data_IF_679087321329
#
_entry.id   IF_679087321329
#
_cell.length_a   1.000
_cell.length_b   1.000
_cell.length_c   1.000
_cell.angle_alpha   90.00
_cell.angle_beta   90.00
_cell.angle_gamma   90.00
#
_symmetry.space_group_name_H-M   'P 1'
#
loop_
_entity.id
_entity.type
_entity.pdbx_description
1 polymer ?
#
# COMPACT_ATOMS: atom_id res chain seq x y z
N UNK A 1 8.26 -9.66 -15.85
CA UNK A 1 7.60 -9.68 -15.59
C UNK A 1 6.80 -7.86 -14.64
N UNK A 2 7.61 -7.00 -15.76
CA UNK A 2 7.59 -5.83 -15.18
C UNK A 2 8.67 -5.37 -14.62
N UNK A 3 9.15 -5.81 -14.00
CA UNK A 3 10.28 -5.57 -12.59
C UNK A 3 11.80 -5.74 -12.91
N UNK A 4 11.79 -5.72 -14.61
CA UNK A 4 12.85 -5.80 -14.65
C UNK A 4 13.19 -5.24 -16.39
N UNK A 5 13.33 -3.56 -16.05
CA UNK A 5 13.34 -2.76 -17.07
C UNK A 5 14.30 -2.49 -17.46
N UNK A 6 13.97 -2.59 -18.92
CA UNK A 6 15.23 -2.25 -19.95
C UNK A 6 15.42 -1.00 -20.64
N UNK A 7 13.70 -0.38 -21.29
CA UNK A 7 13.56 0.92 -21.57
C UNK A 7 12.56 1.55 -21.00
N UNK A 8 12.98 2.21 -20.25
CA UNK A 8 12.06 3.32 -19.62
C UNK A 8 10.63 4.07 -20.12
N UNK A 9 10.69 4.24 -21.51
CA UNK A 9 9.54 4.74 -22.69
C UNK A 9 9.38 3.75 -23.36
N UNK A 10 9.63 2.86 -23.61
CA UNK A 10 9.14 1.50 -24.56
C UNK A 10 7.48 1.27 -23.39
N UNK A 11 6.57 2.22 -23.98
CA UNK A 11 4.97 2.11 -24.17
C UNK A 11 4.32 1.23 -24.62
N UNK A 12 5.04 0.16 -26.18
CA UNK A 12 4.32 -0.77 -27.36
C UNK A 12 4.49 0.46 -27.88
N UNK A 13 5.17 1.41 -28.27
CA UNK A 13 5.35 1.91 -29.80
C UNK A 13 6.67 2.07 -30.60
N UNK A 14 7.77 1.23 -29.78
CA UNK A 14 8.87 1.77 -30.30
C UNK A 14 9.01 0.39 -30.65
N UNK A 15 10.08 -0.02 -31.57
CA UNK A 15 10.58 -0.97 -32.13
C UNK A 15 11.88 -1.51 -31.38
N UNK A 16 11.63 -2.62 -30.25
CA UNK A 16 12.44 -2.80 -29.63
C UNK A 16 13.10 -4.34 -29.80
N UNK A 17 13.94 -4.59 -30.03
CA UNK A 17 14.75 -5.44 -30.51
C UNK A 17 13.45 -6.66 -31.34
N UNK A 18 13.24 -5.91 -32.78
CA UNK A 18 11.44 -6.32 -33.65
C UNK A 18 10.59 -6.93 -32.79
N UNK A 19 10.12 -5.98 -31.42
CA UNK A 19 8.98 -6.01 -31.07
C UNK A 19 8.12 -4.91 -30.91
N UNK A 20 6.98 -4.53 -31.21
CA UNK A 20 6.55 -3.05 -31.23
C UNK A 20 5.89 -2.54 -29.83
N UNK A 21 4.93 -3.73 -30.16
CA UNK A 21 3.76 -3.90 -28.66
C UNK A 21 4.49 -4.74 -27.59
N UNK A 22 4.49 -4.03 -26.79
CA UNK A 22 4.78 -4.57 -25.16
C UNK A 22 3.99 -5.83 -24.95
N UNK A 23 4.63 -6.91 -23.93
CA UNK A 23 3.51 -7.34 -23.15
C UNK A 23 2.74 -7.40 -22.84
N UNK A 24 2.49 -6.18 -21.78
CA UNK A 24 1.15 -5.44 -21.41
C UNK A 24 0.33 -4.68 -22.03
N UNK A 25 1.05 -4.33 -23.58
CA UNK A 25 -0.36 -3.72 -24.05
C UNK A 25 0.76 -2.65 -24.86
N UNK A 26 -0.12 -1.59 -25.48
CA UNK A 26 0.35 -0.17 -26.43
C UNK A 26 0.18 0.69 -25.25
N UNK A 27 0.95 1.96 -26.03
CA UNK A 27 0.59 3.63 -25.03
C UNK A 27 -0.46 3.88 -25.36
N UNK A 28 -1.11 3.32 -26.27
CA UNK A 28 -2.40 4.08 -26.63
C UNK A 28 -3.34 3.10 -25.52
N UNK A 29 -3.61 2.02 -25.48
CA UNK A 29 -3.76 1.27 -24.38
C UNK A 29 -3.94 1.66 -23.14
N UNK A 30 -2.31 2.34 -22.64
CA UNK A 30 -2.04 2.34 -21.54
C UNK A 30 -3.24 3.79 -21.34
N UNK A 31 -2.87 5.04 -22.23
CA UNK A 31 -3.38 6.48 -22.22
C UNK A 31 -4.57 6.24 -22.02
N UNK A 32 -5.37 5.12 -23.02
CA UNK A 32 -7.09 5.15 -22.70
C UNK A 32 -7.41 4.83 -21.72
N UNK A 33 -6.78 3.68 -20.42
CA UNK A 33 -6.92 3.21 -19.58
C UNK A 33 -6.85 4.25 -18.10
N UNK A 34 -5.96 5.01 -18.25
CA UNK A 34 -5.76 5.97 -16.98
C UNK A 34 -6.87 7.45 -17.55
N UNK A 35 -7.36 7.47 -18.92
CA UNK A 35 -8.45 8.65 -19.02
C UNK A 35 -9.54 7.72 -18.38
N UNK A 36 -9.87 6.86 -18.81
CA UNK A 36 -10.95 5.79 -18.34
C UNK A 36 -11.22 6.18 -16.35
N UNK A 37 -10.03 5.56 -16.19
CA UNK A 37 -9.90 5.73 -14.53
C UNK A 37 -10.61 7.65 -14.03
N UNK A 38 -9.58 8.49 -14.89
CA UNK A 38 -9.73 9.84 -14.61
C UNK A 38 -11.24 10.08 -14.66
N UNK A 39 -11.89 9.28 -16.05
CA UNK A 39 -13.72 9.85 -15.80
C UNK A 39 -14.75 9.28 -14.46
N UNK A 40 -14.23 7.88 -14.04
CA UNK A 40 -14.86 7.56 -13.06
C UNK A 40 -13.79 8.40 -11.96
N UNK A 41 -13.82 9.31 -11.85
CA UNK A 41 -13.13 10.32 -10.77
C UNK A 41 -11.93 9.08 -9.86
N UNK A 42 -10.99 8.32 -10.35
CA UNK A 42 -10.15 7.38 -9.79
C UNK A 42 -8.53 7.82 -9.94
N UNK A 43 -7.58 8.05 -9.35
CA UNK A 43 -6.46 8.27 -10.10
C UNK A 43 -5.40 7.09 -10.09
N UNK A 44 -4.59 7.20 -10.88
CA UNK A 44 -3.84 6.44 -11.77
C UNK A 44 -2.37 6.33 -10.75
N UNK A 45 -1.39 5.49 -9.98
CA UNK A 45 -0.51 5.80 -9.63
C UNK A 45 0.83 4.79 -10.55
N UNK A 46 1.69 5.39 -11.13
CA UNK A 46 3.25 4.54 -11.47
C UNK A 46 3.61 3.59 -10.49
N UNK A 47 3.74 2.43 -10.46
CA UNK A 47 5.04 1.85 -9.82
C UNK A 47 6.55 1.71 -10.88
N UNK A 48 7.08 2.91 -10.24
CA UNK A 48 8.46 3.24 -10.53
C UNK A 48 9.78 2.21 -10.04
N UNK A 49 10.24 1.56 -11.00
CA UNK A 49 11.23 0.24 -10.74
C UNK A 49 12.24 0.93 -11.01
N UNK A 50 12.86 1.86 -10.32
CA UNK A 50 14.48 2.89 -10.68
C UNK A 50 15.33 2.59 -9.94
N UNK A 51 15.34 0.87 -8.77
CA UNK A 51 16.75 0.55 -8.33
C UNK A 51 17.45 0.24 -9.49
N UNK A 52 17.37 -0.63 -10.52
CA UNK A 52 18.22 -1.63 -11.23
C UNK A 52 17.53 -1.76 -12.36
N UNK A 53 18.39 -2.22 -13.69
CA UNK A 53 17.76 -2.57 -15.12
C UNK A 53 18.46 -4.09 -15.33
N UNK A 54 17.52 -4.47 -16.06
CA UNK A 54 17.99 -6.00 -16.77
C UNK A 54 18.02 -6.37 -18.18
N UNK A 55 18.69 -6.90 -18.81
CA UNK A 55 19.01 -7.55 -20.19
C UNK A 55 19.77 -6.19 -20.95
N UNK A 56 20.37 -6.10 -21.01
CA UNK A 56 21.95 -4.85 -21.36
C UNK A 56 22.09 -5.96 -22.46
N UNK A 57 22.63 -4.77 -23.77
CA UNK A 57 23.07 -5.60 -25.09
C UNK A 57 24.01 -6.11 -25.33
N UNK A 58 25.18 -5.57 -24.11
CA UNK A 58 26.58 -6.13 -24.05
C UNK A 58 26.88 -6.14 -22.51
N UNK A 59 28.04 -6.78 -22.26
CA UNK A 59 29.27 -6.64 -21.22
C UNK A 59 29.99 -5.89 -21.23
N UNK A 60 30.29 -5.21 -20.06
CA UNK A 60 31.36 -4.12 -19.99
C UNK A 60 31.85 -4.85 -18.99
N UNK A 61 33.34 -4.45 -18.81
CA UNK A 61 34.61 -4.56 -17.51
C UNK A 61 34.37 -3.54 -16.43
N UNK A 62 33.80 -3.71 -15.96
CA UNK A 62 33.85 -2.41 -14.30
C UNK A 62 35.45 -2.33 -14.06
N UNK A 63 35.94 -1.15 -14.55
CA UNK A 63 37.20 -0.73 -13.72
C UNK A 63 37.40 -1.02 -12.77
N UNK A 64 36.73 -0.39 -11.85
CA UNK A 64 36.46 -0.43 -10.10
C UNK A 64 36.84 -1.81 -9.56
N UNK A 65 35.85 -2.63 -9.66
CA UNK A 65 35.79 -3.93 -9.12
C UNK A 65 36.19 -5.12 -10.19
N UNK A 66 36.81 -4.94 -11.28
CA UNK A 66 36.89 -6.05 -12.00
C UNK A 66 35.82 -6.67 -13.03
N UNK A 67 34.70 -6.74 -12.27
CA UNK A 67 33.63 -7.12 -12.50
C UNK A 67 33.29 -6.93 -13.83
N UNK A 68 32.42 -8.59 -14.50
CA UNK A 68 32.16 -8.00 -15.88
C UNK A 68 30.13 -8.58 -15.73
N UNK A 69 29.62 -7.60 -16.45
CA UNK A 69 28.49 -7.55 -15.79
C UNK A 69 27.78 -6.61 -17.69
N UNK A 70 26.21 -7.51 -17.63
CA UNK A 70 25.54 -6.01 -18.66
C UNK A 70 24.72 -5.29 -18.52
N UNK A 71 25.94 -4.61 -18.73
CA UNK A 71 25.94 -2.81 -18.41
C UNK A 71 26.05 -2.02 -19.20
N UNK A 72 26.09 -3.05 -20.84
CA UNK A 72 25.47 -1.95 -21.89
C UNK A 72 23.95 -1.64 -22.36
N UNK A 73 23.88 -0.34 -22.07
CA UNK A 73 21.92 -0.43 -22.81
C UNK A 73 21.66 0.61 -24.40
N UNK A 74 21.34 0.08 -25.24
CA UNK A 74 20.79 1.24 -26.16
C UNK A 74 19.82 1.03 -26.42
N UNK A 75 18.62 1.54 -25.52
CA UNK A 75 17.08 1.47 -25.57
C UNK A 75 16.45 1.87 -27.20
N UNK A 76 15.42 1.08 -27.35
CA UNK A 76 14.76 1.50 -29.04
C UNK A 76 14.45 2.68 -29.20
N UNK A 77 13.71 3.50 -27.71
CA UNK A 77 13.01 4.82 -27.66
C UNK A 77 14.34 5.94 -27.95
N UNK A 78 15.44 5.22 -27.99
CA UNK A 78 16.81 6.41 -28.13
C UNK A 78 16.92 7.17 -26.85
N UNK A 79 16.54 7.09 -25.90
CA UNK A 79 16.37 7.50 -24.47
C UNK A 79 17.09 7.13 -23.37
N UNK A 80 17.75 7.33 -22.84
CA UNK A 80 18.16 7.35 -21.57
C UNK A 80 19.32 5.84 -21.89
N UNK A 81 20.11 5.89 -22.86
CA UNK A 81 21.42 5.07 -23.02
C UNK A 81 22.67 4.66 -22.05
N UNK A 82 23.01 3.63 -22.01
CA UNK A 82 23.45 3.25 -20.52
C UNK A 82 25.27 2.93 -20.61
N UNK A 83 25.75 2.82 -20.27
CA UNK A 83 26.81 1.86 -19.78
C UNK A 83 27.68 1.84 -18.30
N UNK A 84 28.29 1.19 -17.93
CA UNK A 84 28.88 0.53 -16.46
C UNK A 84 29.56 1.74 -15.46
N UNK A 85 29.17 2.81 -16.26
CA UNK A 85 29.55 4.56 -14.93
C UNK A 85 27.87 4.49 -14.32
N UNK A 86 26.68 4.15 -14.80
CA UNK A 86 25.38 4.09 -14.45
C UNK A 86 25.01 3.46 -13.29
N UNK A 87 26.09 2.28 -13.19
CA UNK A 87 25.82 1.35 -12.13
C UNK A 87 26.68 1.25 -11.16
N UNK A 88 26.76 0.51 -9.98
CA UNK A 88 27.71 0.70 -8.92
C UNK A 88 28.18 -0.79 -9.02
N UNK A 89 29.53 -1.26 -8.35
CA UNK A 89 30.23 0.22 -7.82
C UNK A 89 30.52 0.81 -9.16
N UNK A 90 30.11 2.44 -9.11
CA UNK A 90 30.13 3.75 -10.56
C UNK A 90 31.31 4.82 -9.72
N UNK A 91 32.02 5.56 -10.61
CA UNK A 91 32.86 6.65 -10.34
C UNK A 91 32.40 7.82 -9.64
N UNK A 92 30.95 7.50 -9.20
CA UNK A 92 30.29 8.69 -8.16
C UNK A 92 30.16 8.49 -7.05
N UNK A 93 29.70 6.94 -7.43
CA UNK A 93 29.08 6.45 -5.53
C UNK A 93 29.69 4.71 -5.59
N UNK A 94 30.52 3.52 -4.78
CA UNK A 94 30.20 2.65 -4.36
C UNK A 94 29.39 1.39 -4.44
N UNK A 95 28.42 2.26 -3.80
CA UNK A 95 26.78 1.04 -2.73
C UNK A 95 26.27 2.57 -2.39
N UNK A 96 25.14 2.70 -2.36
CA UNK A 96 23.77 2.98 -1.53
C UNK A 96 22.87 2.75 -1.10
N UNK A 97 22.75 1.03 -1.38
CA UNK A 97 21.56 0.34 -0.81
C UNK A 97 21.85 -0.49 -0.94
N UNK A 98 20.18 -2.23 -1.09
CA UNK A 98 20.44 -3.09 -1.20
C UNK A 98 20.34 -3.61 -2.53
N UNK A 99 21.07 -4.31 -2.80
CA UNK A 99 21.45 -5.33 -4.59
C UNK A 99 19.88 -6.03 -4.36
N UNK A 100 19.16 -5.60 -6.17
CA UNK A 100 18.03 -6.69 -6.09
C UNK A 100 18.79 -7.87 -7.00
N UNK A 101 19.50 -9.11 -6.30
CA UNK A 101 19.74 -10.51 -7.05
C UNK A 101 21.48 -9.62 -7.47
N UNK A 102 21.16 -10.07 -9.12
CA UNK A 102 22.51 -10.17 -9.89
C UNK A 102 22.12 -8.87 -10.80
N UNK A 103 20.96 -8.04 -10.47
CA UNK A 103 20.85 -7.61 -11.25
C UNK A 103 21.71 -6.28 -11.36
N UNK A 104 21.87 -5.35 -12.75
CA UNK A 104 23.15 -4.07 -12.56
C UNK A 104 22.21 -2.54 -11.98
N UNK A 105 22.63 -2.70 -10.58
CA UNK A 105 22.13 -1.63 -9.64
C UNK A 105 22.57 0.09 -9.47
N UNK A 106 21.29 0.87 -10.34
CA UNK A 106 22.14 2.12 -10.91
C UNK A 106 22.25 3.25 -9.66
N UNK A 107 23.30 3.82 -10.39
CA UNK A 107 24.48 4.99 -9.22
C UNK A 107 23.28 6.13 -8.97
N UNK A 108 22.33 6.25 -8.32
CA UNK A 108 22.04 7.94 -8.58
C UNK A 108 23.19 8.70 -8.23
N UNK A 109 23.62 8.88 -7.37
CA UNK A 109 24.80 9.87 -7.14
C UNK A 109 24.74 10.18 -9.06
N UNK A 110 25.82 9.43 -9.67
CA UNK A 110 25.50 10.29 -11.53
C UNK A 110 24.35 10.85 -12.08
N UNK A 111 25.09 11.83 -12.38
CA UNK A 111 24.14 12.98 -12.82
C UNK A 111 23.10 12.81 -13.80
N UNK A 112 24.21 11.74 -14.72
CA UNK A 112 23.07 11.53 -15.58
C UNK A 112 21.95 10.46 -15.62
N UNK A 113 22.09 9.72 -14.50
CA UNK A 113 21.00 8.63 -14.05
C UNK A 113 19.87 9.68 -13.14
N UNK A 114 20.23 10.35 -12.34
CA UNK A 114 20.01 11.71 -11.61
C UNK A 114 18.45 12.23 -12.42
N UNK A 115 19.63 12.58 -13.59
CA UNK A 115 18.39 13.64 -14.14
C UNK A 115 17.97 12.98 -15.10
N UNK A 116 17.77 11.82 -15.63
CA UNK A 116 16.85 10.86 -16.03
C UNK A 116 15.66 10.22 -15.11
N UNK A 117 16.06 10.03 -13.91
CA UNK A 117 14.84 9.43 -13.01
C UNK A 117 13.74 10.72 -12.56
N UNK A 118 14.23 12.03 -13.00
CA UNK A 118 13.60 13.54 -12.51
C UNK A 118 12.95 13.53 -13.88
N UNK A 119 13.41 13.44 -15.08
CA UNK A 119 12.65 13.00 -16.40
C UNK A 119 12.03 12.28 -17.03
N UNK A 120 11.71 10.98 -15.92
CA UNK A 120 11.03 10.10 -15.90
C UNK A 120 9.88 10.43 -15.51
N UNK A 121 9.81 10.92 -14.23
CA UNK A 121 8.59 11.02 -13.40
C UNK A 121 7.85 12.34 -13.70
N UNK A 122 8.57 12.97 -14.34
CA UNK A 122 7.81 14.29 -15.39
C UNK A 122 7.34 13.62 -16.91
N UNK A 123 7.65 12.98 -17.15
CA UNK A 123 7.23 11.70 -18.29
C UNK A 123 6.02 11.29 -18.12
N UNK A 124 5.89 10.61 -16.72
CA UNK A 124 4.87 9.62 -16.35
C UNK A 124 3.55 10.56 -15.93
N UNK A 125 3.59 12.05 -15.08
CA UNK A 125 2.80 12.66 -14.56
C UNK A 125 2.87 13.63 -15.98
N UNK A 126 3.08 14.58 -16.76
CA UNK A 126 3.13 15.52 -17.54
C UNK A 126 2.22 14.79 -18.68
N UNK A 127 2.92 13.94 -18.71
CA UNK A 127 2.62 13.14 -20.55
C UNK A 127 2.03 11.54 -20.43
N UNK A 128 1.57 11.41 -19.71
CA UNK A 128 1.06 10.03 -19.29
C UNK A 128 -0.45 10.13 -18.92
N UNK A 129 -0.24 11.43 -17.62
CA UNK A 129 -1.61 11.14 -17.04
C UNK A 129 -1.43 10.73 -15.82
N UNK A 130 -0.56 9.95 -15.14
CA UNK A 130 -0.62 9.72 -13.83
C UNK A 130 -0.80 10.74 -12.65
N UNK A 131 -1.11 10.17 -11.47
CA UNK A 131 -1.53 11.15 -10.39
C UNK A 131 -0.82 10.71 -8.86
N UNK A 132 0.23 10.02 -9.38
CA UNK A 132 1.16 9.40 -8.11
C UNK A 132 2.28 8.47 -8.35
N UNK A 133 3.52 7.88 -7.47
CA UNK A 133 3.95 7.13 -7.88
C UNK A 133 3.89 6.48 -6.24
N UNK A 134 4.15 4.58 -7.02
CA UNK A 134 4.94 3.59 -5.76
C UNK A 134 6.12 3.24 -6.23
N UNK A 135 7.07 3.88 -5.23
CA UNK A 135 8.23 3.53 -5.33
C UNK A 135 8.60 1.93 -4.95
N UNK A 136 9.08 0.90 -5.90
CA UNK A 136 9.56 -0.04 -5.99
C UNK A 136 11.10 -0.37 -5.18
N UNK A 137 11.35 -1.08 -4.36
CA UNK A 137 12.42 -1.85 -3.48
C UNK A 137 13.01 -0.52 -2.79
N UNK A 138 12.32 0.21 -2.18
CA UNK A 138 13.08 1.66 -1.53
C UNK A 138 14.27 1.55 -0.83
N UNK A 139 14.42 0.26 -0.23
CA UNK A 139 16.19 0.01 0.30
C UNK A 139 17.53 -0.21 -0.97
N UNK A 140 17.12 -0.44 -1.54
CA UNK A 140 18.13 -0.61 -2.64
C UNK A 140 18.41 1.05 -2.95
N UNK A 141 18.37 2.17 -2.76
CA UNK A 141 18.39 3.50 -3.16
C UNK A 141 18.50 4.54 -2.20
N UNK A 142 19.04 5.59 -1.96
CA UNK A 142 18.85 6.70 -1.02
C UNK A 142 17.85 6.87 -0.94
N UNK A 143 16.75 7.52 0.06
CA UNK A 143 15.92 7.64 0.34
C UNK A 143 15.54 9.53 -0.59
N UNK A 144 16.80 9.91 -0.32
CA UNK A 144 17.33 11.16 -0.97
C UNK A 144 16.25 11.55 -2.59
N UNK A 145 16.40 10.41 -3.33
CA UNK A 145 16.11 10.36 -4.22
C UNK A 145 14.10 10.28 -4.54
N UNK A 146 13.69 9.37 -3.91
CA UNK A 146 12.80 9.54 -3.44
C UNK A 146 12.16 10.90 -3.23
N UNK A 147 12.48 11.83 -2.38
CA UNK A 147 12.59 12.87 -1.75
C UNK A 147 12.80 13.61 -2.92
N UNK A 148 13.66 13.73 -4.07
CA UNK A 148 13.99 14.61 -4.83
C UNK A 148 12.49 14.39 -5.97
N UNK A 149 12.22 13.38 -6.19
CA UNK A 149 10.71 13.34 -6.89
C UNK A 149 9.77 14.10 -6.17
N UNK A 150 9.64 13.54 -5.23
CA UNK A 150 8.33 13.64 -4.29
C UNK A 150 8.04 15.21 -4.32
N UNK A 151 8.95 16.04 -4.12
CA UNK A 151 8.76 17.33 -4.14
C UNK A 151 8.91 18.21 -5.03
N UNK A 152 9.23 17.62 -6.00
CA UNK A 152 8.98 18.43 -7.67
C UNK A 152 7.04 18.54 -7.92
N UNK A 153 7.05 20.05 -8.35
CA UNK A 153 5.93 20.23 -8.58
C UNK A 153 5.53 20.23 -9.93
N UNK A 154 4.77 19.02 -10.20
CA UNK A 154 4.15 18.67 -11.51
C UNK A 154 3.23 19.55 -11.84
N UNK A 155 3.25 20.11 -13.27
CA UNK A 155 2.51 20.53 -13.98
C UNK A 155 1.14 19.55 -15.16
N UNK A 156 0.36 19.86 -14.33
CA UNK A 156 -1.44 19.13 -14.80
C UNK A 156 -1.64 20.47 -15.76
N UNK A 157 -2.44 20.00 -16.99
CA UNK A 157 -3.10 20.64 -17.81
C UNK A 157 -4.45 21.87 -16.81
N UNK A 158 -4.60 21.44 -15.80
CA UNK A 158 -6.31 21.97 -15.29
C UNK A 158 -5.88 23.00 -14.08
N UNK A 159 -4.94 22.44 -13.39
CA UNK A 159 -4.66 23.30 -11.87
C UNK A 159 -3.63 23.78 -11.64
N UNK A 160 -2.45 24.08 -12.91
CA UNK A 160 -1.46 24.85 -12.25
C UNK A 160 -0.45 24.28 -11.49
N UNK A 161 -0.05 22.96 -11.71
CA UNK A 161 1.00 22.58 -10.49
C UNK A 161 0.44 21.45 -9.58
N UNK A 162 0.58 20.56 -8.88
CA UNK A 162 0.30 19.73 -7.50
C UNK A 162 1.58 18.58 -7.15
N UNK A 163 1.22 18.15 -6.35
CA UNK A 163 2.30 17.53 -5.30
C UNK A 163 1.81 16.40 -5.60
N UNK A 164 2.65 14.92 -6.15
CA UNK A 164 1.79 13.78 -6.03
C UNK A 164 1.93 12.63 -5.50
N UNK A 165 0.64 12.18 -4.98
CA UNK A 165 1.18 10.85 -4.25
C UNK A 165 1.87 10.30 -4.11
N UNK A 166 2.77 9.63 -3.24
CA UNK A 166 3.96 8.90 -3.09
C UNK A 166 3.78 7.88 -2.40
N UNK A 167 4.14 6.48 -2.43
CA UNK A 167 4.06 5.62 -1.15
C UNK A 167 5.41 4.72 -1.81
N UNK A 168 6.19 4.34 -0.94
CA UNK A 168 7.38 3.40 -0.89
C UNK A 168 7.32 2.02 -0.38
N UNK A 169 7.99 1.05 -1.04
CA UNK A 169 8.15 -0.24 -0.75
C UNK A 169 9.07 -0.31 0.15
N UNK A 170 8.78 0.13 1.71
CA UNK A 170 9.85 -0.16 2.54
C UNK A 170 9.48 -1.44 3.28
N UNK A 171 10.29 -2.76 2.67
CA UNK A 171 9.40 -4.67 3.27
C UNK A 171 10.62 -4.44 4.29
N UNK A 172 10.39 -4.22 5.60
CA UNK A 172 11.26 -4.44 6.25
C UNK A 172 9.86 -4.38 7.93
N UNK A 173 11.03 -4.47 8.92
CA UNK A 173 10.42 -3.84 10.69
C UNK A 173 10.19 -2.76 10.62
N UNK A 174 8.86 -2.68 11.58
CA UNK A 174 8.47 -0.98 12.01
C UNK A 174 9.61 0.02 12.20
N UNK A 175 10.58 -0.44 13.17
CA UNK A 175 12.25 0.43 13.29
C UNK A 175 13.07 1.27 11.45
N UNK A 176 12.79 0.23 11.18
CA UNK A 176 13.47 0.41 9.32
C UNK A 176 12.36 1.53 8.54
N UNK A 177 11.09 1.29 8.64
CA UNK A 177 10.39 2.16 8.16
C UNK A 177 9.88 3.52 8.40
N UNK A 178 10.10 3.49 10.11
CA UNK A 178 10.39 4.84 10.22
C UNK A 178 11.74 5.14 10.23
N UNK A 179 12.98 5.07 10.18
CA UNK A 179 13.53 5.65 9.78
C UNK A 179 13.88 5.84 8.55
N UNK A 180 13.30 5.16 7.74
CA UNK A 180 12.92 5.55 5.69
C UNK A 180 12.45 6.69 5.94
N UNK A 181 11.16 6.62 6.24
CA UNK A 181 10.18 7.92 6.25
C UNK A 181 10.46 9.02 6.92
N UNK A 182 11.31 8.85 8.13
CA UNK A 182 11.73 10.42 8.92
C UNK A 182 12.65 10.72 7.82
N UNK A 183 13.88 9.96 7.04
CA UNK A 183 14.96 10.75 6.59
C UNK A 183 14.45 11.42 5.21
N UNK A 184 13.27 10.98 4.66
CA UNK A 184 12.58 11.79 3.71
C UNK A 184 11.81 12.82 4.13
N UNK A 185 10.72 12.78 5.37
CA UNK A 185 9.56 13.98 5.66
C UNK A 185 9.90 14.77 6.10
N UNK A 186 10.81 14.84 6.60
CA UNK A 186 11.33 15.93 6.95
C UNK A 186 11.85 16.77 6.75
N UNK A 187 11.31 18.29 6.88
CA UNK A 187 10.93 19.78 6.20
C UNK A 187 10.22 19.27 4.82
N UNK A 188 9.84 18.18 4.32
CA UNK A 188 8.95 18.27 3.30
C UNK A 188 7.33 18.78 3.54
N UNK A 189 7.26 19.42 2.64
CA UNK A 189 5.47 20.10 2.38
C UNK A 189 4.32 18.83 1.95
N UNK A 190 5.11 18.00 0.89
CA UNK A 190 4.12 16.52 0.37
C UNK A 190 4.80 15.91 1.14
N UNK A 191 4.44 15.09 2.19
CA UNK A 191 5.32 13.39 2.83
C UNK A 191 4.95 12.41 2.05
N UNK A 192 5.80 11.90 1.90
CA UNK A 192 5.70 10.43 1.24
C UNK A 192 5.33 9.51 2.43
N UNK A 193 4.14 8.72 1.74
CA UNK A 193 3.70 7.26 2.70
C UNK A 193 4.62 5.57 2.37
N UNK A 194 4.35 5.45 3.41
CA UNK A 194 5.02 3.97 2.66
C UNK A 194 3.92 2.80 3.11
N UNK A 195 4.19 1.72 2.95
CA UNK A 195 3.53 0.00 3.38
C UNK A 195 3.93 -0.13 4.01
N UNK A 196 2.51 -0.34 5.19
CA UNK A 196 2.46 -0.88 6.44
C UNK A 196 2.83 -2.52 6.44
N UNK A 197 3.82 -3.34 6.24
CA UNK A 197 4.10 -4.46 6.38
C UNK A 197 4.16 -5.18 7.74
N UNK A 198 4.98 -3.96 8.78
CA UNK A 198 4.60 -4.36 10.57
C UNK A 198 3.36 -4.58 10.19
N UNK A 199 2.50 -4.47 9.91
CA UNK A 199 0.62 -4.35 10.13
C UNK A 199 0.41 -5.72 9.17
N UNK A 200 1.01 -6.02 7.94
CA UNK A 200 0.41 -7.05 7.18
C UNK A 200 1.33 -8.06 8.19
N UNK A 201 2.42 -8.43 8.84
CA UNK A 201 3.02 -9.37 9.94
C UNK A 201 1.91 -9.93 10.87
N UNK A 202 1.60 -8.68 11.75
CA UNK A 202 0.69 -8.77 12.62
C UNK A 202 -0.84 -9.27 12.38
N UNK A 203 -1.56 -8.95 11.29
CA UNK A 203 -2.57 -9.28 10.58
C UNK A 203 -2.42 -10.73 10.26
N UNK A 204 -1.44 -11.30 9.35
CA UNK A 204 -1.08 -12.97 9.15
C UNK A 204 -1.01 -13.09 10.52
N UNK A 205 -0.41 -12.94 11.79
CA UNK A 205 -0.25 -13.78 13.04
C UNK A 205 -1.94 -13.46 13.34
N UNK A 206 -2.45 -12.95 13.33
CA UNK A 206 -4.33 -13.06 14.01
C UNK A 206 -4.76 -13.96 12.80
N UNK A 207 -4.41 -13.98 11.51
CA UNK A 207 -5.14 -14.57 10.64
C UNK A 207 -4.68 -16.24 10.64
N UNK A 208 -3.77 -16.22 10.89
CA UNK A 208 -2.78 -17.35 10.37
C UNK A 208 -2.54 -18.39 11.41
N UNK A 209 -1.87 -17.77 12.60
CA UNK A 209 -1.99 -18.20 14.09
C UNK A 209 -2.73 -18.41 15.12
N UNK A 210 -2.54 -19.80 15.05
CA UNK A 210 -3.78 -20.52 16.56
C UNK A 210 -3.48 -19.95 17.82
N UNK A 211 -3.92 -19.52 18.68
CA UNK A 211 -4.19 -18.42 19.81
C UNK A 211 -3.71 -17.19 19.79
N UNK A 212 -3.39 -16.83 18.62
CA UNK A 212 -2.89 -15.28 18.66
C UNK A 212 -4.16 -14.54 19.34
N UNK A 213 -2.91 -13.71 20.32
CA UNK A 213 -3.64 -12.61 21.30
C UNK A 213 -4.18 -11.28 20.41
N UNK A 214 -5.57 -10.86 21.00
CA UNK A 214 -5.75 -9.83 20.16
C UNK A 214 -5.29 -8.07 20.74
N UNK A 215 -4.76 -8.54 21.81
CA UNK A 215 -3.67 -7.51 22.87
C UNK A 215 -2.77 -6.98 21.78
N UNK A 216 -2.04 -7.36 20.86
CA UNK A 216 -1.05 -7.31 19.74
C UNK A 216 -1.40 -6.13 19.22
N UNK A 217 -3.22 -5.84 18.63
CA UNK A 217 -3.66 -5.03 17.46
C UNK A 217 -3.36 -3.72 18.23
N UNK A 218 -3.29 -3.77 19.82
CA UNK A 218 -3.22 -2.52 20.34
C UNK A 218 -1.99 -1.60 20.78
N UNK A 219 -1.01 -2.72 20.66
CA UNK A 219 0.98 -2.65 20.88
C UNK A 219 0.83 -1.42 19.47
N UNK A 220 2.37 -0.60 19.87
CA UNK A 220 2.99 0.02 19.07
C UNK A 220 3.61 -0.74 18.40
N UNK A 221 3.80 -0.76 17.23
CA UNK A 221 4.84 -1.69 16.06
C UNK A 221 4.12 -1.64 14.48
N UNK A 222 3.13 -1.13 14.34
CA UNK A 222 2.95 -0.92 12.91
C UNK A 222 3.33 1.11 12.42
N UNK A 223 2.89 1.14 11.02
CA UNK A 223 2.90 2.18 10.99
C UNK A 223 2.03 3.31 11.14
N UNK A 224 0.63 2.11 10.85
CA UNK A 224 -0.86 3.12 11.49
C UNK A 224 -0.29 3.68 12.84
N UNK A 225 0.04 2.77 14.10
CA UNK A 225 0.13 3.30 15.04
C UNK A 225 0.89 4.23 16.05
N UNK A 226 1.94 5.19 14.35
CA UNK A 226 2.83 6.39 15.15
C UNK A 226 2.08 7.23 13.70
N UNK A 227 2.34 6.60 12.88
CA UNK A 227 2.46 7.84 11.65
C UNK A 227 0.64 7.56 10.68
N UNK A 228 -0.17 7.36 10.89
CA UNK A 228 -1.84 7.04 10.32
C UNK A 228 -2.26 7.26 9.36
N UNK A 229 -1.43 8.59 8.95
CA UNK A 229 -1.65 9.74 7.91
C UNK A 229 -0.47 9.42 6.76
N UNK A 230 0.38 8.26 6.93
CA UNK A 230 1.23 8.09 6.08
C UNK A 230 1.64 6.78 5.78
N UNK A 231 0.11 5.79 6.58
CA UNK A 231 0.48 4.80 6.37
C UNK A 231 -0.78 3.80 5.35
N UNK A 232 0.15 3.13 4.22
CA UNK A 232 -0.47 2.81 3.40
C UNK A 232 -0.86 0.78 3.54
N UNK A 233 -1.96 0.56 4.43
CA UNK A 233 -2.63 -0.48 5.29
C UNK A 233 -2.91 -1.54 4.21
N UNK A 234 -2.48 -2.87 3.93
CA UNK A 234 -2.72 -3.75 2.93
C UNK A 234 -2.51 -5.46 3.40
N UNK A 235 -3.65 -6.28 3.13
CA UNK A 235 -3.89 -7.52 3.44
C UNK A 235 -3.13 -7.96 2.59
N UNK A 236 -2.99 -8.33 1.65
CA UNK A 236 -1.66 -8.84 0.67
C UNK A 236 -1.42 -8.25 -0.85
N UNK A 237 -0.26 -8.50 -1.14
CA UNK A 237 -0.18 -8.16 -2.70
C UNK A 237 0.36 -8.98 -3.72
N UNK A 238 0.64 -8.46 -4.55
CA UNK A 238 1.73 -9.76 -5.51
C UNK A 238 2.62 -10.26 -5.05
N UNK A 239 3.44 -9.54 -4.95
CA UNK A 239 4.70 -10.50 -4.02
C UNK A 239 4.80 -11.18 -2.62
N UNK A 240 3.46 -10.83 -1.66
CA UNK A 240 3.34 -11.87 -0.44
C UNK A 240 2.76 -12.97 -0.92
N UNK A 241 1.72 -13.06 -1.77
CA UNK A 241 0.94 -14.53 -2.51
C UNK A 241 1.93 -15.05 -3.34
N UNK A 242 2.95 -14.41 -3.75
CA UNK A 242 4.42 -15.33 -4.54
C UNK A 242 5.58 -16.13 -3.61
N UNK A 243 5.70 -15.15 -2.35
CA UNK A 243 6.96 -15.25 -1.77
C UNK A 243 5.92 -16.58 -0.36
N UNK A 244 7.11 -17.56 -0.75
CA UNK A 244 6.56 -18.61 0.07
C UNK A 244 6.74 -18.22 1.58
N UNK A 245 5.47 -18.42 2.43
CA UNK A 245 4.96 -18.22 3.83
C UNK A 245 4.42 -16.62 4.36
N UNK A 246 4.83 -15.58 3.18
CA UNK A 246 4.56 -14.20 3.30
C UNK A 246 2.99 -13.78 3.22
N UNK A 247 2.06 -14.60 2.31
CA UNK A 247 0.79 -14.62 2.23
C UNK A 247 -0.08 -14.93 3.35
N UNK A 248 -1.05 -13.82 3.76
CA UNK A 248 -2.15 -14.22 5.16
C UNK A 248 -3.15 -15.58 3.95
N UNK A 249 -3.34 -16.69 4.70
CA UNK A 249 -3.94 -17.58 4.27
C UNK A 249 -5.29 -17.95 4.67
N UNK A 250 -5.84 -18.06 5.86
CA UNK A 250 -6.79 -18.50 6.22
C UNK A 250 -7.52 -16.32 7.00
N UNK A 251 -8.49 -17.10 6.92
CA UNK A 251 -9.94 -15.45 7.45
C UNK A 251 -8.97 -14.57 6.83
N UNK A 252 -8.58 -13.95 5.94
CA UNK A 252 -8.80 -12.44 5.08
C UNK A 252 -9.35 -11.71 5.57
N UNK A 253 -10.91 -12.21 6.02
CA UNK A 253 -11.64 -11.47 5.71
C UNK A 253 -11.43 -10.52 7.19
N UNK A 254 -11.30 -11.05 8.39
CA UNK A 254 -10.37 -10.32 9.72
C UNK A 254 -9.85 -9.43 9.54
N UNK A 255 -8.52 -9.40 8.23
CA UNK A 255 -7.76 -8.41 8.18
C UNK A 255 -8.26 -7.81 7.36
N UNK A 256 -9.18 -7.69 6.44
CA UNK A 256 -9.56 -6.68 5.80
C UNK A 256 -10.93 -5.76 6.66
N UNK A 257 -11.31 -6.69 7.43
CA UNK A 257 -12.03 -5.70 8.83
C UNK A 257 -11.95 -4.89 9.48
N UNK A 258 -10.55 -5.24 9.75
CA UNK A 258 -9.56 -4.44 10.27
C UNK A 258 -8.92 -3.09 9.02
N UNK A 259 -8.03 -3.36 8.22
CA UNK A 259 -7.54 -2.18 7.51
C UNK A 259 -8.73 -1.23 7.11
N UNK A 260 -10.25 -1.77 7.02
CA UNK A 260 -10.91 -0.77 6.25
C UNK A 260 -12.21 -0.45 7.19
N UNK A 261 -11.57 -0.32 8.77
CA UNK A 261 -12.31 0.64 9.93
C UNK A 261 -11.13 1.10 10.56
N UNK A 262 -9.99 1.12 10.22
CA UNK A 262 -8.80 1.86 10.89
C UNK A 262 -8.59 3.11 10.55
N UNK A 263 -7.35 3.85 10.90
CA UNK A 263 -7.28 4.64 10.26
C UNK A 263 -5.97 4.13 8.92
N UNK A 264 -5.31 4.80 8.26
CA UNK A 264 -4.19 5.02 7.21
C UNK A 264 -5.26 4.79 5.53
N UNK A 265 -4.52 4.69 4.80
CA UNK A 265 -5.04 4.04 3.44
C UNK A 265 -5.39 2.92 3.13
N UNK A 266 -6.46 2.20 3.20
CA UNK A 266 -6.81 0.83 3.29
C UNK A 266 -6.14 0.79 1.65
N UNK A 267 -5.78 -0.61 1.32
CA UNK A 267 -5.25 -1.13 -0.01
C UNK A 267 -6.24 -2.47 -0.07
N UNK A 268 -7.30 -2.51 -1.48
CA UNK A 268 -7.65 -3.95 -1.03
C UNK A 268 -6.86 -4.38 -2.60
N UNK A 269 -6.74 -5.97 -2.80
CA UNK A 269 -5.85 -7.20 -3.51
C UNK A 269 -6.80 -7.25 -4.55
N UNK A 270 -6.18 -6.88 -5.94
CA UNK A 270 -6.86 -7.27 -7.08
C UNK A 270 -7.58 -9.07 -6.77
N UNK A 271 -6.67 -9.41 -6.53
CA UNK A 271 -6.69 -10.91 -6.74
C UNK A 271 -7.52 -11.69 -5.44
N UNK A 272 -7.84 -10.95 -4.48
CA UNK A 272 -8.52 -11.03 -3.08
C UNK A 272 -9.76 -10.87 -3.70
N UNK A 273 -9.84 -9.22 -4.59
CA UNK A 273 -11.27 -9.50 -5.34
C UNK A 273 -12.04 -9.98 -6.21
N UNK A 274 -11.96 -10.17 -6.94
CA UNK A 274 -11.91 -11.26 -8.27
C UNK A 274 -11.63 -12.71 -7.99
N UNK A 275 -10.17 -12.91 -7.56
CA UNK A 275 -9.75 -14.58 -8.29
C UNK A 275 -10.25 -14.99 -6.71
N UNK A 276 -9.90 -14.65 -5.74
CA UNK A 276 -10.58 -15.33 -4.53
C UNK A 276 -11.73 -15.10 -3.82
N UNK A 277 -12.66 -14.25 -4.84
CA UNK A 277 -13.89 -14.64 -4.69
C UNK A 277 -14.46 -13.66 -3.14
N UNK A 278 -13.80 -12.85 -2.48
CA UNK A 278 -13.79 -12.02 -1.23
C UNK A 278 -14.40 -10.77 -1.17
N UNK A 279 -14.85 -10.26 -2.41
CA UNK A 279 -15.55 -9.46 -2.35
C UNK A 279 -17.05 -9.34 -2.33
N UNK A 280 -17.62 -10.87 -1.95
CA UNK A 280 -18.94 -11.13 -1.74
C UNK A 280 -19.81 -9.81 -1.91
N UNK A 281 -20.23 -9.22 -3.15
CA UNK A 281 -21.04 -8.28 -3.58
C UNK A 281 -22.80 -8.59 -2.98
N UNK A 282 -22.83 -7.65 -2.56
CA UNK A 282 -24.55 -7.78 -2.29
C UNK A 282 -24.68 -8.55 -0.64
N UNK A 283 -23.62 -9.22 -0.22
CA UNK A 283 -23.33 -9.34 1.28
C UNK A 283 -22.61 -8.57 2.39
N UNK A 284 -23.20 -8.86 3.19
CA UNK A 284 -23.01 -8.40 4.61
C UNK A 284 -21.35 -8.47 5.19
N UNK A 285 -20.93 -9.82 4.60
CA UNK A 285 -19.67 -10.55 4.97
C UNK A 285 -18.32 -10.20 4.27
N UNK A 286 -18.53 -9.34 3.35
CA UNK A 286 -17.28 -9.20 2.48
C UNK A 286 -16.86 -8.12 2.16
N UNK A 287 -15.73 -7.87 1.43
CA UNK A 287 -14.59 -6.64 1.03
C UNK A 287 -15.71 -5.43 0.60
N UNK A 288 -16.91 -5.69 0.17
CA UNK A 288 -17.34 -5.16 -0.57
C UNK A 288 -18.33 -4.42 0.50
N UNK A 289 -18.83 -5.05 1.63
CA UNK A 289 -20.01 -4.39 2.59
C UNK A 289 -18.53 -3.82 3.49
N UNK A 290 -17.39 -4.08 3.71
CA UNK A 290 -16.43 -3.60 4.29
C UNK A 290 -16.12 -2.15 3.76
N UNK A 291 -15.77 -2.29 2.60
CA UNK A 291 -15.74 -0.58 1.45
C UNK A 291 -16.54 0.00 1.73
N UNK A 292 -18.04 -0.32 1.71
CA UNK A 292 -19.30 0.38 1.77
C UNK A 292 -19.21 1.24 3.35
N UNK A 293 -18.56 0.65 4.33
CA UNK A 293 -19.04 1.02 5.79
C UNK A 293 -17.93 2.03 6.26
N UNK A 294 -16.71 1.67 5.68
CA UNK A 294 -15.34 2.49 5.39
C UNK A 294 -15.62 3.60 4.93
N UNK A 295 -16.46 3.59 3.51
CA UNK A 295 -16.81 5.13 2.55
C UNK A 295 -17.43 6.09 3.50
N UNK A 296 -18.62 5.25 4.18
CA UNK A 296 -19.69 6.03 5.13
C UNK A 296 -19.40 6.10 6.32
N UNK A 297 -18.85 5.66 7.57
CA UNK A 297 -18.44 5.59 8.55
C UNK A 297 -17.29 5.93 9.11
N UNK A 298 -16.12 5.49 8.67
CA UNK A 298 -14.81 5.16 9.05
C UNK A 298 -13.80 6.55 8.90
N UNK A 299 -14.34 7.55 9.56
CA UNK A 299 -13.49 9.11 9.90
C UNK A 299 -13.04 8.92 11.51
N UNK A 300 -12.55 10.56 11.45
CA UNK A 300 -11.78 10.56 12.82
C UNK A 300 -10.69 9.85 13.47
N UNK A 301 -10.41 10.00 14.70
CA UNK A 301 -9.78 9.06 15.29
C UNK A 301 -9.61 8.11 15.61
N UNK A 302 -9.01 6.91 15.47
CA UNK A 302 -9.07 5.61 16.30
C UNK A 302 -8.80 5.71 17.71
N UNK A 303 -9.77 4.79 18.33
CA UNK A 303 -9.70 4.67 19.85
C UNK A 303 -9.97 3.12 20.18
N UNK A 304 -8.94 2.31 20.73
CA UNK A 304 -9.56 0.94 21.41
C UNK A 304 -9.96 1.30 22.81
N UNK A 305 -10.92 0.48 22.73
CA UNK A 305 -11.93 0.61 23.84
C UNK A 305 -11.53 -0.29 24.94
N UNK A 306 -11.16 -1.71 24.29
CA UNK A 306 -11.37 -2.59 24.89
C UNK A 306 -10.54 -3.79 24.28
N UNK A 307 -9.55 -4.56 24.95
CA UNK A 307 -8.81 -5.24 24.66
C UNK A 307 -8.17 -6.92 25.04
N UNK A 308 -8.37 -8.33 25.14
CA UNK A 308 -7.91 -9.07 25.60
C UNK A 308 -7.36 -10.34 24.08
N UNK A 309 -7.19 -11.03 24.90
CA UNK A 309 -6.67 -12.24 24.24
C UNK A 309 -7.58 -12.51 22.71
N UNK A 310 -8.88 -12.39 22.84
CA UNK A 310 -9.78 -13.00 22.26
C UNK A 310 -10.40 -12.36 22.00
N UNK A 311 -10.36 -10.81 22.40
CA UNK A 311 -11.69 -9.23 22.12
C UNK A 311 -11.30 -8.68 21.66
N UNK A 312 -10.95 -7.77 20.72
CA UNK A 312 -10.79 -6.17 20.24
C UNK A 312 -11.82 -5.85 20.01
N UNK A 313 -12.34 -4.05 21.06
CA UNK A 313 -13.22 -3.60 20.28
C UNK A 313 -12.27 -2.10 20.36
N UNK A 314 -12.94 -1.32 19.30
CA UNK A 314 -12.47 0.17 19.06
C UNK A 314 -13.79 0.71 18.33
N UNK A 315 -13.59 2.06 18.39
CA UNK A 315 -14.06 3.51 17.78
C UNK A 315 -13.45 3.86 16.96
N UNK A 316 -14.09 4.58 15.49
CA UNK A 316 -13.70 5.67 15.17
C UNK A 316 -14.65 6.55 15.55
N UNK A 317 -13.97 7.91 15.52
CA UNK A 317 -14.54 9.00 16.81
C UNK A 317 -15.87 10.00 15.82
N UNK A 318 -15.58 9.71 14.36
CA UNK A 318 -16.29 10.16 12.98
C UNK A 318 -15.66 11.42 12.38
N UNK A 319 -16.00 12.53 12.13
CA UNK A 319 -15.50 13.39 11.51
C UNK A 319 -16.75 14.61 10.58
N UNK A 320 -16.91 15.63 10.46
CA UNK A 320 -17.92 16.43 9.97
C UNK A 320 -18.80 15.68 8.80
N UNK A 321 -18.37 14.33 8.38
CA UNK A 321 -18.32 13.51 6.86
C UNK A 321 -18.81 12.03 7.52
N UNK A 322 -18.35 11.93 8.46
CA UNK A 322 -18.71 10.13 8.93
C UNK A 322 -19.23 9.91 10.01
N UNK A 323 -19.94 9.62 10.34
CA UNK A 323 -20.71 9.18 11.96
C UNK A 323 -19.96 8.55 12.77
N UNK A 324 -18.69 8.20 12.10
CA UNK A 324 -18.16 7.07 13.38
C UNK A 324 -18.66 5.85 13.28
N UNK A 325 -17.67 4.75 13.86
CA UNK A 325 -18.46 3.03 14.17
C UNK A 325 -17.81 2.65 15.46
N UNK A 326 -18.21 1.26 15.65
CA UNK A 326 -17.88 0.70 16.71
C UNK A 326 -17.56 -0.43 15.67
N UNK A 327 -16.18 -1.58 16.03
CA UNK A 327 -15.96 -2.42 15.16
C UNK A 327 -15.60 -3.23 16.57
N UNK A 328 -15.51 -4.80 16.12
CA UNK A 328 -15.60 -5.90 17.35
C UNK A 328 -14.91 -6.88 16.62
N UNK A 329 -13.25 -7.33 17.09
CA UNK A 329 -12.91 -8.90 16.64
C UNK A 329 -13.34 -9.60 17.47
N UNK A 330 -13.56 -11.14 17.48
CA UNK A 330 -13.72 -12.24 18.44
C UNK A 330 -12.43 -13.19 17.75
N UNK A 331 -11.97 -13.39 18.07
CA UNK A 331 -10.55 -14.37 17.94
C UNK A 331 -11.46 -15.98 18.54
N UNK A 332 -12.15 -15.91 19.04
CA UNK A 332 -12.99 -17.84 19.36
C UNK A 332 -13.61 -18.13 18.34
N UNK A 333 -13.32 -19.24 18.28
CA UNK A 333 -13.82 -20.08 17.32
C UNK A 333 -15.10 -20.58 17.56
N UNK A 334 -15.62 -21.04 18.96
CA UNK A 334 -16.64 -21.87 19.45
C UNK A 334 -17.96 -20.72 19.81
N UNK A 335 -17.54 -19.52 20.35
CA UNK A 335 -18.99 -19.06 20.12
C UNK A 335 -18.92 -17.53 20.17
N UNK A 336 -20.26 -16.30 20.04
CA UNK A 336 -19.94 -15.65 19.93
C UNK A 336 -19.40 -14.66 21.38
N UNK A 337 -18.46 -13.48 20.99
CA UNK A 337 -17.82 -13.06 22.67
C UNK A 337 -17.71 -11.39 21.83
N UNK A 338 -17.07 -10.76 23.15
CA UNK A 338 -17.43 -9.18 22.61
C UNK A 338 -17.00 -8.74 24.28
N UNK A 339 -17.56 -7.32 24.46
CA UNK A 339 -17.39 -6.44 25.64
C UNK A 339 -18.30 -5.27 25.71
N UNK A 340 -18.65 -4.99 26.96
CA UNK A 340 -19.34 -4.12 27.38
C UNK A 340 -18.06 -2.70 27.63
N UNK A 341 -18.39 -1.79 26.95
CA UNK A 341 -17.40 -0.59 26.88
C UNK A 341 -17.94 1.07 26.54
N UNK A 342 -17.65 2.02 27.29
CA UNK A 342 -17.58 3.28 27.31
C UNK A 342 -17.58 3.38 25.79
N UNK A 343 -18.55 4.05 25.27
CA UNK A 343 -18.57 4.83 24.09
C UNK A 343 -18.59 6.56 24.30
N UNK A 344 -18.23 6.88 22.91
CA UNK A 344 -18.38 8.83 23.22
C UNK A 344 -19.75 8.71 22.93
N UNK A 345 -20.85 7.87 22.33
CA UNK A 345 -22.74 7.87 22.05
C UNK A 345 -22.95 7.79 23.15
N UNK A 346 -24.24 8.07 24.20
CA UNK A 346 -25.01 8.69 24.44
C UNK A 346 -26.48 8.08 24.53
N UNK A 347 -26.87 7.24 24.61
CA UNK A 347 -28.19 6.82 24.35
C UNK A 347 -28.49 7.05 22.88
N UNK A 348 -27.46 6.50 22.07
CA UNK A 348 -27.63 6.11 20.92
C UNK A 348 -27.93 4.77 20.16
N UNK A 349 -28.61 4.19 19.41
CA UNK A 349 -29.05 3.00 18.40
C UNK A 349 -27.86 2.97 17.56
N UNK A 350 -27.00 1.61 17.73
CA UNK A 350 -26.49 1.17 16.36
C UNK A 350 -26.56 -0.20 15.90
N UNK A 351 -26.70 0.34 14.18
CA UNK A 351 -27.09 -0.86 13.84
C UNK A 351 -25.62 -1.84 12.77
N UNK A 352 -25.65 -3.26 12.88
CA UNK A 352 -24.63 -4.11 12.18
C UNK A 352 -24.73 -3.41 11.43
N UNK A 353 -24.01 -3.06 10.52
CA UNK A 353 -23.91 -2.66 8.91
C UNK A 353 -22.88 -3.06 7.95
N UNK A 354 -21.61 -4.39 8.42
CA UNK A 354 -20.70 -5.46 8.02
C UNK A 354 -20.45 -6.44 8.82
N UNK A 355 -20.45 -7.28 8.77
CA UNK A 355 -19.94 -8.62 9.50
C UNK A 355 -20.04 -9.80 8.91
N UNK A 356 -19.04 -10.50 9.50
CA UNK A 356 -18.64 -11.79 8.95
C UNK A 356 -18.00 -13.29 9.74
N UNK A 357 -17.17 -14.14 9.77
CA UNK A 357 -16.77 -15.29 10.72
C UNK A 357 -17.08 -16.30 9.90
N UNK A 358 -17.02 -17.20 11.41
CA UNK A 358 -17.44 -18.43 11.24
C UNK A 358 -19.40 -18.87 11.35
N UNK A 359 -19.59 -17.68 11.70
CA UNK A 359 -20.94 -17.57 11.74
C UNK A 359 -21.51 -16.40 11.50
N UNK A 360 -22.09 -16.41 9.87
CA UNK A 360 -22.54 -15.08 9.41
C UNK A 360 -23.90 -14.72 9.99
N UNK A 361 -24.34 -15.28 10.68
CA UNK A 361 -25.71 -14.57 11.68
C UNK A 361 -25.36 -13.19 12.01
N UNK A 362 -26.76 -12.62 11.84
CA UNK A 362 -26.69 -10.59 11.83
C UNK A 362 -26.69 -10.92 13.21
N UNK A 363 -25.43 -9.73 13.72
CA UNK A 363 -25.52 -9.27 14.49
C UNK A 363 -26.98 -8.40 15.17
N UNK A 364 -26.87 -8.41 16.53
CA UNK A 364 -28.30 -7.84 17.23
C UNK A 364 -28.31 -6.03 17.23
N UNK A 365 -29.24 -5.38 16.77
CA UNK A 365 -28.99 -4.21 16.88
C UNK A 365 -28.30 -3.69 18.48
N UNK A 366 -28.05 -2.65 18.83
CA UNK A 366 -27.15 -2.10 19.88
C UNK A 366 -27.81 -0.93 20.49
N UNK A 367 -27.21 -0.80 21.73
CA UNK A 367 -28.14 0.53 22.16
C UNK A 367 -26.71 0.91 23.39
N UNK A 368 -26.66 2.24 23.49
CA UNK A 368 -25.56 2.67 24.39
C UNK A 368 -26.48 3.70 25.54
N UNK A 369 -26.07 3.69 26.74
CA UNK A 369 -26.53 3.83 27.47
C UNK A 369 -26.44 5.15 27.93
N UNK A 370 -27.34 5.62 28.83
CA UNK A 370 -27.42 7.50 29.02
C UNK A 370 -25.91 8.13 29.12
N UNK A 371 -24.93 7.09 29.90
CA UNK A 371 -23.65 7.46 30.35
C UNK A 371 -22.67 6.77 28.92
N UNK A 372 -23.30 6.23 28.09
CA UNK A 372 -22.02 5.87 26.52
C UNK A 372 -21.71 4.42 27.20
N UNK A 373 -21.97 3.89 28.12
CA UNK A 373 -22.07 2.01 28.06
C UNK A 373 -22.69 1.37 27.00
N UNK A 374 -21.75 0.60 25.94
CA UNK A 374 -22.50 -0.09 25.33
C UNK A 374 -22.07 -1.82 25.15
N UNK A 375 -23.13 -2.47 24.77
CA UNK A 375 -22.48 -4.27 24.62
C UNK A 375 -22.71 -4.42 23.39
N UNK A 376 -21.14 -4.59 22.77
CA UNK A 376 -20.83 -4.80 21.35
C UNK A 376 -20.01 -6.79 20.94
N UNK A 377 -20.64 -6.87 20.15
CA UNK A 377 -20.34 -8.54 20.01
C UNK A 377 -20.27 -9.02 18.44
N UNK A 378 -18.97 -9.79 18.23
CA UNK A 378 -18.95 -10.31 16.94
C UNK A 378 -18.87 -12.07 17.11
N UNK A 379 -19.89 -12.49 16.25
CA UNK A 379 -19.87 -14.28 16.21
C UNK A 379 -18.48 -14.90 16.23
N UNK A 380 -18.44 -15.84 15.89
CA UNK A 380 -17.14 -17.19 16.29
C UNK A 380 -16.33 -16.85 15.08
N UNK A 381 -14.81 -16.34 15.81
CA UNK A 381 -13.47 -16.40 14.65
C UNK A 381 -13.99 -15.46 13.75
N UNK A 382 -14.49 -13.85 14.07
CA UNK A 382 -15.53 -13.36 13.15
C UNK A 382 -15.11 -11.71 13.84
N UNK A 383 -16.06 -10.86 12.77
CA UNK A 383 -16.11 -9.60 13.13
C UNK A 383 -16.94 -9.00 13.06
N UNK A 384 -17.39 -7.67 13.72
CA UNK A 384 -18.60 -7.21 13.06
C UNK A 384 -18.32 -5.35 13.58
N UNK A 385 -19.26 -4.65 12.61
CA UNK A 385 -18.88 -3.27 12.36
C UNK A 385 -20.73 -2.77 12.72
N UNK A 386 -20.47 -1.79 13.57
CA UNK A 386 -21.53 -1.13 13.98
C UNK A 386 -21.79 0.45 13.72
N UNK A 387 -23.00 0.96 13.16
CA UNK A 387 -22.94 2.46 13.16
C UNK A 387 -23.92 3.07 13.81
N UNK A 388 -23.29 4.20 13.98
CA UNK A 388 -24.14 4.81 15.31
C UNK A 388 -25.58 5.45 14.00
N UNK A 389 -26.96 5.43 14.64
CA UNK A 389 -28.10 5.68 14.06
C UNK A 389 -28.46 7.38 14.73
N UNK A 390 -27.19 8.64 14.51
CA UNK A 390 -27.73 9.87 14.49
C UNK A 390 -28.00 10.51 13.16
#
# INVERSE_FOLDING_TARGET
MGYDPYDYYDLGDVNQKGRIKTWFGSQAELTALINAAHTANMQVYADLVINHNYGGDAQETNPIDHSVRWTKFNPGSGKFPRDWTCFHPSPYETFDGESFGDMPDLCHRNPKVYEEMINLAQFMIETLGYDGFRFDFVKGYGPWMVKSIAELRYLNKQDGGFYPFCVGECWDNARTVEDWLTSINTFMDNPVSAFDFPLHYTLKGLCDTFGFSLTALAQPGSLTSWASLNAVTFVDNHDTIRDDGNAIIHDKLMAYSYILTHEGYPSVFWMDWYNFGLAKTGTPNGIAALVAAHEKYAGGTTQVLFTSDDVYVMQRTGDATHSGLVFVLNNRGDTWNGATVQTQWHGVRFEPVAWGGQDTSRPATKWTQTDGHGDFWAGPRGWAVYAPQV
#
